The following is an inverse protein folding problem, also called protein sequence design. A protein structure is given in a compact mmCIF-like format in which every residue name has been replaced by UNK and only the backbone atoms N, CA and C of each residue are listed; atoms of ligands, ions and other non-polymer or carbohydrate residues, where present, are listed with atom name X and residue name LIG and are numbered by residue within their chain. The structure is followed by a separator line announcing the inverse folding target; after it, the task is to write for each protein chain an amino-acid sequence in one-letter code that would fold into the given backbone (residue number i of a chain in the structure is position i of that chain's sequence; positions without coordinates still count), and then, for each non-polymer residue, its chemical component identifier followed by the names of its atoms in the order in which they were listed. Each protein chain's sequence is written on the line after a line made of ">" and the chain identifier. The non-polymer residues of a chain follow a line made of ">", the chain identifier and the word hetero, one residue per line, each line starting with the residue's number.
data_IF_129266088706
#
_entry.id   IF_129266088706
#
_cell.length_a   1.000
_cell.length_b   1.000
_cell.length_c   1.000
_cell.angle_alpha   90.00
_cell.angle_beta   90.00
_cell.angle_gamma   90.00
#
_symmetry.space_group_name_H-M   'P 1'
#
loop_
_entity.id
_entity.type
_entity.pdbx_description
1 polymer ?
#
# COMPACT_ATOMS: atom_id res chain seq x y z
N UNK A 1 8.18 22.04 2.94
CA UNK A 1 7.15 21.41 2.42
C UNK A 1 6.39 20.52 3.44
N UNK A 2 5.59 19.86 4.23
CA UNK A 2 4.98 18.93 4.76
C UNK A 2 4.78 17.50 3.55
N UNK A 3 5.08 16.80 4.74
CA UNK A 3 4.27 15.32 3.93
C UNK A 3 3.11 15.11 3.62
N UNK A 4 2.63 15.17 2.09
CA UNK A 4 1.05 15.17 1.52
C UNK A 4 0.85 16.78 0.89
N UNK A 5 1.74 17.60 1.11
CA UNK A 5 1.17 19.19 0.38
C UNK A 5 1.47 18.48 -1.09
N UNK A 6 1.50 19.35 -2.03
CA UNK A 6 1.18 19.31 -3.06
C UNK A 6 2.85 19.83 -3.61
N UNK A 7 3.38 19.57 -4.84
CA UNK A 7 4.74 20.12 -4.90
C UNK A 7 4.41 21.42 -5.40
N UNK A 8 3.34 21.42 -6.14
CA UNK A 8 3.21 22.55 -7.22
C UNK A 8 2.55 24.30 -6.44
N UNK A 9 2.50 23.67 -5.32
CA UNK A 9 2.37 24.81 -4.48
C UNK A 9 4.00 25.06 -4.04
N UNK A 10 4.48 24.27 -3.33
CA UNK A 10 6.15 24.43 -2.84
C UNK A 10 6.68 25.36 -4.24
N UNK A 11 6.67 24.89 -5.31
CA UNK A 11 7.40 25.10 -7.02
C UNK A 11 6.87 26.59 -7.27
N UNK A 12 5.24 27.37 -6.64
CA UNK A 12 5.25 28.12 -6.69
C UNK A 12 5.67 29.23 -6.00
N UNK A 13 5.92 28.76 -4.95
CA UNK A 13 6.43 30.04 -3.86
C UNK A 13 7.78 30.09 -4.12
N UNK A 14 8.99 28.56 -4.37
CA UNK A 14 10.27 28.81 -4.51
C UNK A 14 10.36 30.00 -5.44
N UNK A 15 10.00 29.79 -6.80
CA UNK A 15 9.93 31.06 -8.15
C UNK A 15 9.69 32.17 -7.25
N UNK A 16 8.52 32.40 -6.71
CA UNK A 16 8.18 33.73 -6.26
C UNK A 16 9.74 34.46 -5.68
N UNK A 17 10.23 33.62 -4.32
CA UNK A 17 11.66 33.67 -3.98
C UNK A 17 12.62 33.72 -4.71
N UNK A 18 12.64 33.16 -5.88
CA UNK A 18 13.79 33.13 -6.57
C UNK A 18 13.88 34.65 -7.39
N UNK A 19 12.79 34.45 -7.88
CA UNK A 19 12.64 35.89 -8.63
C UNK A 19 13.49 37.00 -7.74
N UNK A 20 13.65 37.22 -6.63
CA UNK A 20 13.37 37.96 -5.44
C UNK A 20 15.08 38.43 -5.36
N UNK A 21 16.01 37.35 -5.61
CA UNK A 21 17.19 36.46 -5.29
C UNK A 21 18.00 36.90 -6.56
N UNK A 22 19.41 37.46 -7.08
CA UNK A 22 19.76 38.39 -7.96
C UNK A 22 20.81 37.06 -8.65
N UNK A 23 21.37 36.91 -7.23
CA UNK A 23 23.11 36.60 -7.49
C UNK A 23 23.35 34.92 -6.78
N UNK A 24 22.21 34.14 -7.23
CA UNK A 24 22.22 32.50 -6.93
C UNK A 24 22.73 31.81 -8.22
N UNK A 25 23.58 30.70 -8.02
CA UNK A 25 24.31 30.74 -8.87
C UNK A 25 23.14 29.16 -8.90
N UNK A 26 22.41 28.45 -10.09
CA UNK A 26 21.52 27.42 -10.15
C UNK A 26 21.95 26.02 -9.66
N UNK A 27 22.94 25.73 -8.98
CA UNK A 27 23.22 24.89 -8.11
C UNK A 27 23.44 25.10 -6.66
N UNK A 28 23.64 26.10 -6.27
CA UNK A 28 22.79 26.74 -4.95
C UNK A 28 21.09 26.43 -4.92
N UNK A 29 20.84 26.85 -5.69
CA UNK A 29 19.08 26.92 -5.99
C UNK A 29 18.36 25.23 -6.08
N UNK A 30 19.35 24.50 -6.61
CA UNK A 30 18.92 22.87 -6.65
C UNK A 30 19.24 22.62 -5.07
N UNK A 31 20.19 22.97 -4.67
CA UNK A 31 20.93 22.46 -3.75
C UNK A 31 19.82 23.24 -2.34
N UNK A 32 18.94 24.44 -2.61
CA UNK A 32 18.44 24.96 -1.75
C UNK A 32 16.90 24.14 -2.02
N UNK A 33 16.57 23.71 -3.35
CA UNK A 33 15.29 22.81 -3.35
C UNK A 33 14.95 21.76 -2.88
N UNK A 34 15.97 20.87 -3.00
CA UNK A 34 15.84 19.69 -2.47
C UNK A 34 16.44 19.96 -1.09
N UNK A 35 16.37 20.73 -0.71
CA UNK A 35 16.42 20.52 0.93
C UNK A 35 14.95 20.73 1.71
N UNK A 36 14.28 21.76 1.26
CA UNK A 36 12.80 21.85 0.95
C UNK A 36 11.52 20.86 0.70
N UNK A 37 12.18 20.00 -0.06
CA UNK A 37 11.36 19.02 0.02
C UNK A 37 10.55 17.66 0.76
N UNK A 38 9.69 16.77 1.01
CA UNK A 38 9.62 15.80 1.65
C UNK A 38 10.58 14.80 1.70
N UNK A 39 10.93 13.77 2.43
CA UNK A 39 11.78 12.11 2.23
C UNK A 39 11.53 11.43 1.01
N UNK A 40 9.91 11.43 1.15
CA UNK A 40 9.87 10.17 0.46
C UNK A 40 10.02 10.66 -0.92
N UNK A 41 9.60 12.16 -1.57
CA UNK A 41 10.19 11.99 -3.10
C UNK A 41 11.53 12.53 -3.20
N UNK A 42 12.60 12.89 -1.77
CA UNK A 42 13.96 13.09 -2.27
C UNK A 42 14.48 11.40 -2.60
N UNK A 43 13.69 9.93 -1.71
CA UNK A 43 13.53 8.58 -1.64
C UNK A 43 13.45 8.57 -3.52
N UNK A 44 12.64 8.78 -3.98
CA UNK A 44 11.89 8.10 -5.33
C UNK A 44 12.91 9.22 -6.63
N UNK A 45 13.67 10.54 -5.90
CA UNK A 45 14.31 11.55 -6.63
C UNK A 45 15.62 10.52 -6.86
N UNK A 46 15.94 9.96 -5.63
CA UNK A 46 17.22 9.37 -5.31
C UNK A 46 17.56 7.89 -6.33
N UNK A 47 16.21 7.36 -6.73
CA UNK A 47 15.79 6.01 -7.42
C UNK A 47 15.67 6.43 -8.85
N UNK A 48 16.01 7.60 -9.32
CA UNK A 48 15.35 7.90 -10.53
C UNK A 48 16.34 7.83 -11.70
N UNK A 49 16.12 6.84 -13.12
CA UNK A 49 17.25 6.69 -13.78
C UNK A 49 18.49 7.76 -14.09
N UNK A 50 18.24 9.04 -14.20
CA UNK A 50 18.38 10.05 -15.16
C UNK A 50 19.27 10.87 -14.32
N UNK A 51 20.04 11.32 -14.93
CA UNK A 51 21.07 12.91 -13.86
C UNK A 51 19.97 13.68 -14.14
N UNK A 52 19.93 14.53 -12.93
CA UNK A 52 19.46 16.00 -12.97
C UNK A 52 19.98 16.98 -12.68
N UNK A 53 20.76 18.00 -14.08
CA UNK A 53 21.63 18.71 -13.80
C UNK A 53 21.14 20.12 -13.50
N UNK A 54 19.76 20.35 -14.49
CA UNK A 54 19.16 21.61 -14.46
C UNK A 54 18.14 21.76 -13.46
N UNK A 55 18.02 22.97 -12.72
CA UNK A 55 16.75 23.70 -11.36
C UNK A 55 15.76 23.13 -12.23
N UNK A 56 15.40 23.36 -13.87
CA UNK A 56 13.53 23.30 -14.48
C UNK A 56 13.86 21.75 -14.42
N UNK A 57 14.48 20.78 -14.74
CA UNK A 57 14.26 19.00 -14.94
C UNK A 57 14.23 18.98 -13.77
N UNK A 58 14.54 19.17 -12.44
CA UNK A 58 14.34 19.19 -10.92
C UNK A 58 12.83 19.17 -10.85
N UNK A 59 12.65 20.52 -10.72
CA UNK A 59 11.38 20.63 -10.68
C UNK A 59 10.18 20.06 -11.43
N UNK A 60 10.22 19.61 -12.49
CA UNK A 60 9.49 19.10 -13.75
C UNK A 60 9.68 17.40 -13.12
N UNK A 61 10.41 16.84 -12.21
CA UNK A 61 10.66 14.91 -11.76
C UNK A 61 9.91 15.68 -11.19
N UNK A 62 10.05 16.38 -9.89
CA UNK A 62 9.52 16.37 -8.56
C UNK A 62 7.81 16.76 -8.50
N UNK A 63 7.40 16.99 -9.95
CA UNK A 63 5.86 17.42 -10.16
C UNK A 63 5.55 16.09 -10.39
N UNK A 64 6.11 15.87 -11.39
CA UNK A 64 5.99 14.10 -11.85
C UNK A 64 5.30 12.74 -11.08
N UNK A 65 6.60 13.08 -10.12
CA UNK A 65 6.55 12.48 -9.36
C UNK A 65 5.34 12.47 -7.87
N UNK A 66 5.04 13.83 -7.64
CA UNK A 66 3.95 14.18 -6.96
C UNK A 66 2.48 13.93 -7.35
N UNK A 67 2.67 14.69 -8.68
CA UNK A 67 1.03 14.04 -9.15
C UNK A 67 0.85 12.45 -9.07
N UNK A 68 2.09 11.86 -9.39
CA UNK A 68 1.70 10.46 -9.33
C UNK A 68 1.20 9.71 -8.06
N UNK A 69 2.04 10.22 -7.29
CA UNK A 69 1.98 9.87 -5.61
C UNK A 69 0.25 9.86 -5.66
N UNK A 70 -0.10 11.17 -5.38
CA UNK A 70 -1.63 11.72 -5.55
C UNK A 70 -2.10 10.72 -5.86
N UNK A 71 -2.00 10.62 -7.63
CA UNK A 71 -3.14 9.34 -7.87
C UNK A 71 -3.34 8.11 -7.36
N UNK A 72 -2.23 7.45 -6.84
CA UNK A 72 -1.99 6.32 -6.14
C UNK A 72 -2.52 6.29 -5.05
N UNK A 73 -2.65 8.01 -4.25
CA UNK A 73 -3.12 7.60 -3.07
C UNK A 73 -4.63 7.89 -3.55
N UNK A 74 -5.40 8.15 -4.06
CA UNK A 74 -6.87 8.48 -5.10
C UNK A 74 -7.71 7.31 -4.95
N UNK A 75 -6.49 6.70 -5.93
CA UNK A 75 -6.95 5.21 -6.38
C UNK A 75 -6.92 4.22 -4.86
N UNK A 76 -6.44 4.09 -3.78
CA UNK A 76 -5.91 3.99 -2.71
C UNK A 76 -7.56 3.87 -1.87
N UNK A 77 -7.92 5.13 -1.91
CA UNK A 77 -9.34 5.54 -1.31
C UNK A 77 -10.29 5.18 -1.69
N UNK A 78 -10.56 5.04 -3.21
CA UNK A 78 -11.46 5.16 -3.87
C UNK A 78 -11.72 3.50 -4.02
N UNK A 79 -11.18 3.03 -3.71
CA UNK A 79 -11.57 1.40 -3.59
C UNK A 79 -11.46 0.94 -2.40
N UNK A 80 -11.27 1.77 -1.63
CA UNK A 80 -11.90 1.38 -0.10
C UNK A 80 -13.65 1.65 0.24
N UNK A 81 -14.00 1.93 -0.94
CA UNK A 81 -15.55 2.37 -1.13
C UNK A 81 -16.50 1.58 -1.45
N UNK A 82 -15.97 0.32 -2.40
CA UNK A 82 -16.42 -0.48 -2.59
C UNK A 82 -16.66 -2.03 -2.37
N UNK A 83 -17.49 -2.00 -1.50
CA UNK A 83 -18.43 -3.38 -0.78
C UNK A 83 -18.55 -3.84 -1.86
N UNK A 84 -18.67 -4.71 -2.30
CA UNK A 84 -19.57 -5.57 -3.26
C UNK A 84 -20.82 -6.40 -2.30
N UNK A 85 -21.99 -5.80 -1.93
CA UNK A 85 -23.05 -6.06 -1.62
C UNK A 85 -23.51 -7.06 -2.15
N UNK A 86 -23.69 -7.96 -1.26
CA UNK A 86 -24.13 -9.36 -1.74
C UNK A 86 -25.58 -8.99 -2.35
N UNK A 87 -26.05 -9.32 -3.08
CA UNK A 87 -27.54 -9.75 -3.65
C UNK A 87 -27.76 -11.26 -3.68
N UNK A 88 -28.07 -11.99 -2.56
CA UNK A 88 -28.35 -13.07 -2.68
C UNK A 88 -30.04 -13.59 -3.26
N UNK A 89 -30.78 -13.60 -4.80
CA UNK A 89 -32.14 -13.59 -4.76
C UNK A 89 -31.65 -14.68 -6.12
N UNK A 90 -31.76 -16.07 -5.30
CA UNK A 90 -32.81 -17.59 -5.22
C UNK A 90 -33.78 -17.62 -6.75
N UNK A 91 -33.12 -18.84 -7.18
CA UNK A 91 -34.05 -19.98 -7.92
C UNK A 91 -33.94 -19.65 -9.49
N UNK A 92 -33.89 -20.52 -10.65
CA UNK A 92 -34.42 -21.83 -11.08
C UNK A 92 -33.37 -22.45 -12.16
N UNK A 93 -33.19 -23.85 -12.20
CA UNK A 93 -32.58 -24.58 -12.74
C UNK A 93 -33.70 -24.93 -14.33
N UNK A 94 -33.63 -25.70 -15.16
CA UNK A 94 -33.04 -26.39 -15.59
C UNK A 94 -33.07 -26.08 -17.45
N UNK A 95 -31.97 -26.45 -17.82
CA UNK A 95 -32.04 -27.55 -19.59
C UNK A 95 -30.87 -28.23 -19.85
N UNK A 96 -31.24 -29.65 -20.03
CA UNK A 96 -29.90 -30.42 -20.59
C UNK A 96 -29.08 -30.31 -22.09
N UNK A 97 -27.99 -30.92 -22.15
CA UNK A 97 -27.57 -31.90 -23.01
C UNK A 97 -26.04 -31.93 -23.45
N UNK A 98 -25.41 -33.41 -23.68
CA UNK A 98 -24.30 -33.70 -23.13
C UNK A 98 -23.27 -33.76 -24.21
N UNK A 99 -22.14 -34.31 -24.12
CA UNK A 99 -20.94 -35.02 -24.69
C UNK A 99 -19.74 -35.22 -24.31
N UNK A 100 -19.53 -36.59 -24.37
CA UNK A 100 -18.19 -37.25 -23.86
C UNK A 100 -17.06 -36.04 -24.45
N UNK A 101 -16.56 -36.35 -23.32
CA UNK A 101 -14.47 -36.81 -23.90
C UNK A 101 -13.60 -37.04 -22.47
N UNK A 102 -13.13 -37.92 -22.36
CA UNK A 102 -12.29 -38.46 -21.52
C UNK A 102 -10.90 -38.03 -21.41
N UNK A 103 -10.70 -36.94 -20.34
CA UNK A 103 -9.39 -36.49 -19.97
C UNK A 103 -8.86 -36.81 -18.84
N UNK A 104 -7.99 -38.04 -18.61
CA UNK A 104 -7.73 -38.23 -17.75
C UNK A 104 -7.03 -37.16 -16.08
N UNK A 105 -7.41 -36.95 -15.53
CA UNK A 105 -6.84 -36.09 -14.19
C UNK A 105 -5.38 -36.46 -13.76
N UNK A 106 -4.52 -36.38 -14.36
CA UNK A 106 -3.30 -36.24 -13.82
C UNK A 106 -3.23 -35.44 -12.51
N UNK A 107 -2.74 -36.39 -11.35
CA UNK A 107 -2.26 -35.64 -10.25
C UNK A 107 -1.40 -35.14 -10.62
N UNK A 108 -1.27 -33.42 -10.65
CA UNK A 108 -0.08 -32.36 -10.29
C UNK A 108 0.01 -32.08 -8.91
N UNK A 109 1.18 -32.69 -8.29
CA UNK A 109 2.06 -32.57 -7.10
C UNK A 109 2.39 -30.92 -7.22
N UNK A 110 1.58 -30.40 -6.24
CA UNK A 110 1.44 -28.92 -6.29
C UNK A 110 2.96 -28.35 -6.37
N UNK A 111 3.97 -28.48 -6.68
CA UNK A 111 5.18 -27.78 -6.55
C UNK A 111 5.11 -26.67 -5.72
N UNK A 112 5.61 -26.52 -4.19
CA UNK A 112 5.44 -25.33 -3.51
C UNK A 112 5.80 -23.80 -4.40
N UNK A 113 5.51 -22.83 -4.32
CA UNK A 113 5.68 -22.13 -5.34
C UNK A 113 6.95 -21.16 -3.82
N UNK A 114 7.52 -20.53 -4.26
CA UNK A 114 8.79 -19.95 -3.55
C UNK A 114 8.05 -18.74 -2.45
N UNK A 115 8.13 -18.77 -0.85
CA UNK A 115 6.84 -18.04 -0.38
C UNK A 115 7.06 -16.45 -0.76
N UNK A 116 7.94 -15.58 -1.54
CA UNK A 116 7.67 -14.54 -2.03
C UNK A 116 6.45 -14.34 -3.35
N UNK A 117 5.81 -16.18 -3.63
CA UNK A 117 4.85 -15.65 -4.63
C UNK A 117 3.44 -15.69 -4.22
N UNK A 118 3.68 -15.43 -2.58
CA UNK A 118 2.42 -15.60 -1.86
C UNK A 118 2.38 -14.01 -1.16
N UNK A 119 3.11 -13.10 -1.39
CA UNK A 119 2.87 -11.95 -1.03
C UNK A 119 2.89 -10.87 -2.59
N UNK A 120 2.17 -9.67 -2.41
CA UNK A 120 1.79 -8.62 -3.25
C UNK A 120 3.25 -7.47 -3.32
N UNK A 121 2.88 -7.02 -4.21
CA UNK A 121 3.76 -5.83 -4.73
C UNK A 121 4.50 -4.82 -3.53
N UNK A 122 3.58 -4.96 -2.19
CA UNK A 122 3.81 -4.36 -1.31
C UNK A 122 4.29 -5.44 0.18
N UNK A 123 4.73 -6.67 -0.40
CA UNK A 123 5.64 -7.43 0.45
C UNK A 123 4.21 -8.00 1.87
N UNK A 124 3.10 -7.61 1.30
CA UNK A 124 2.37 -8.29 1.95
C UNK A 124 1.34 -9.45 1.86
N UNK A 125 1.22 -10.31 2.53
CA UNK A 125 0.36 -11.70 2.55
C UNK A 125 -0.91 -11.23 1.54
N UNK A 126 -0.89 -11.71 0.19
CA UNK A 126 -2.72 -11.72 -0.63
C UNK A 126 -3.12 -12.33 -0.06
N UNK A 127 -4.83 -12.15 0.03
CA UNK A 127 -5.81 -12.01 0.39
C UNK A 127 -6.37 -13.66 0.08
N UNK A 128 -5.43 -14.30 -0.80
CA UNK A 128 -5.96 -15.66 -1.25
C UNK A 128 -5.22 -16.53 -0.20
N UNK A 129 -3.78 -16.18 0.47
CA UNK A 129 -3.21 -17.39 0.87
C UNK A 129 -3.31 -16.86 2.46
N UNK A 130 -3.79 -15.53 2.85
CA UNK A 130 -4.73 -15.70 4.15
C UNK A 130 -5.84 -16.41 4.55
N UNK A 131 -6.54 -16.33 3.52
CA UNK A 131 -7.87 -17.02 3.39
C UNK A 131 -7.45 -18.55 3.62
N UNK A 132 -6.29 -19.05 2.65
CA UNK A 132 -6.31 -20.13 3.10
C UNK A 132 -5.60 -20.84 4.53
N UNK A 133 -4.59 -19.95 4.80
CA UNK A 133 -4.02 -19.94 6.68
C UNK A 133 -5.14 -20.21 7.58
N UNK A 134 -6.10 -19.58 6.98
CA UNK A 134 -7.42 -19.13 7.82
C UNK A 134 -8.40 -20.63 7.78
N UNK A 135 -8.39 -21.12 6.93
CA UNK A 135 -9.18 -22.48 6.61
C UNK A 135 -8.26 -23.49 7.29
N UNK A 136 -7.13 -23.61 7.16
CA UNK A 136 -5.92 -24.33 7.61
C UNK A 136 -5.39 -24.36 8.63
N UNK A 137 -6.13 -23.25 9.73
CA UNK A 137 -5.60 -23.46 10.95
C UNK A 137 -4.29 -22.71 11.32
N UNK A 138 -3.81 -22.11 10.07
CA UNK A 138 -2.05 -21.44 10.21
C UNK A 138 -2.38 -20.42 10.36
N UNK A 139 -1.17 -19.65 10.62
CA UNK A 139 -1.02 -18.34 11.47
C UNK A 139 -0.18 -17.49 10.04
N UNK A 140 -1.23 -16.42 10.09
CA UNK A 140 -1.23 -15.49 8.76
C UNK A 140 -0.84 -14.35 8.92
N UNK A 141 0.16 -14.23 10.53
CA UNK A 141 1.47 -13.95 10.49
C UNK A 141 2.96 -14.36 9.80
N UNK A 142 3.02 -15.78 10.45
CA UNK A 142 4.31 -16.64 10.46
C UNK A 142 4.56 -17.57 9.33
N UNK A 143 2.94 -18.39 9.20
CA UNK A 143 2.16 -19.48 8.33
C UNK A 143 2.36 -20.65 9.63
N UNK A 144 2.75 -20.28 10.94
CA UNK A 144 2.99 -21.96 12.10
C UNK A 144 1.57 -22.57 12.20
N UNK A 145 1.50 -23.57 12.30
CA UNK A 145 0.34 -24.46 12.61
C UNK A 145 0.11 -23.87 13.85
N UNK A 146 -1.20 -22.65 14.14
CA UNK A 146 -1.18 -22.30 15.06
C UNK A 146 -1.93 -20.75 14.93
N UNK A 147 -3.02 -20.47 15.74
CA UNK A 147 -3.74 -19.12 15.93
C UNK A 147 -2.85 -18.00 16.07
N UNK A 148 -3.76 -17.28 15.21
CA UNK A 148 -2.72 -15.61 15.04
C UNK A 148 -2.47 -15.14 16.58
N UNK A 149 -3.31 -15.72 17.27
CA UNK A 149 -3.02 -15.09 18.87
C UNK A 149 -1.90 -15.43 19.36
N UNK A 150 -1.66 -16.93 18.89
CA UNK A 150 -0.73 -17.88 19.87
C UNK A 150 0.56 -17.82 19.17
N UNK A 151 0.89 -16.52 18.44
CA UNK A 151 2.01 -16.10 17.51
C UNK A 151 3.18 -15.57 18.26
N UNK A 152 4.24 -16.47 18.67
CA UNK A 152 5.45 -15.77 19.43
C UNK A 152 6.20 -14.77 18.54
N UNK A 153 6.21 -14.59 17.29
CA UNK A 153 6.95 -13.64 16.48
C UNK A 153 5.83 -12.68 16.32
N UNK A 154 4.73 -12.62 16.26
CA UNK A 154 3.87 -11.47 16.43
C UNK A 154 4.37 -10.49 17.37
N UNK A 155 4.59 -9.14 17.07
CA UNK A 155 5.12 -7.88 18.13
C UNK A 155 3.59 -7.84 18.90
N UNK A 156 3.84 -8.16 19.95
CA UNK A 156 2.63 -6.98 21.13
C UNK A 156 2.35 -5.94 20.54
N UNK A 157 1.61 -5.39 20.47
CA UNK A 157 1.15 -4.08 20.16
C UNK A 157 0.71 -3.50 21.63
N UNK A 158 1.52 -2.69 22.36
CA UNK A 158 1.07 -2.09 23.60
C UNK A 158 -0.03 -1.32 23.79
N UNK A 159 -1.18 -1.75 22.58
CA UNK A 159 -2.03 -0.34 22.72
C UNK A 159 -3.38 -0.76 22.38
N UNK A 160 -3.65 -1.87 23.94
CA UNK A 160 -4.75 -2.39 24.55
C UNK A 160 -4.98 -2.57 26.02
N UNK A 161 -4.55 -1.26 26.65
CA UNK A 161 -4.84 -0.96 28.29
C UNK A 161 -5.64 0.21 27.93
N UNK A 162 -6.97 0.58 26.90
CA UNK A 162 -7.80 1.56 27.91
C UNK A 162 -9.45 0.74 27.49
N UNK A 163 -9.88 -0.12 28.20
CA UNK A 163 -11.30 0.06 28.36
C UNK A 163 -11.80 -0.95 29.00
N UNK A 164 -12.58 -0.68 29.93
CA UNK A 164 -13.40 -1.54 30.77
C UNK A 164 -13.25 -2.57 31.64
N UNK A 165 -13.09 -1.85 33.18
CA UNK A 165 -13.47 -2.94 34.51
C UNK A 165 -14.39 -1.61 35.57
N UNK A 166 -15.64 -1.86 34.81
CA UNK A 166 -16.59 -1.43 35.94
C UNK A 166 -17.39 -2.42 36.08
N UNK A 167 -17.43 -3.23 36.76
CA UNK A 167 -19.30 -3.04 37.52
C UNK A 167 -19.43 -2.65 38.94
N UNK A 168 -20.48 -1.61 39.12
CA UNK A 168 -21.67 -1.72 39.71
C UNK A 168 -21.49 -2.77 41.11
N UNK A 169 -21.99 -1.88 42.40
CA UNK A 169 -22.67 -2.45 43.22
C UNK A 169 -23.38 -0.96 44.01
N UNK A 170 -25.09 -1.63 44.03
CA UNK A 170 -25.84 -0.78 44.60
C UNK A 170 -26.17 -1.40 46.00
N UNK A 171 -26.47 -0.04 47.12
CA UNK A 171 -27.25 -0.37 48.08
C UNK A 171 -26.45 -1.40 49.43
N UNK A 172 -26.41 -0.39 49.95
CA UNK A 172 -27.60 -0.68 51.92
C UNK A 172 -26.97 0.67 52.63
#
# INVERSE_FOLDING_TARGET
>A
MKEGEHVSSYISYFRSLVSRIVDWGERALINHFRKGLPSSILEQLASHPSRIDSLQDLMNITLELDTTYHERQNEKSNNQGKNPEASESDSSHPQNFPSSSQRKKKNFQKREKPHSSFLNKYFKLMNSEKERRIKEGSCTYCGGKYSLESCFKRPRNQLAQISGKFPSQREA
#
